data_IF_547968316437
#
_entry.id   IF_547968316437
#
_cell.length_a   1.000
_cell.length_b   1.000
_cell.length_c   1.000
_cell.angle_alpha   90.00
_cell.angle_beta   90.00
_cell.angle_gamma   90.00
#
_symmetry.space_group_name_H-M   'P 1'
#
loop_
_entity.id
_entity.type
_entity.pdbx_description
1 polymer ?
#
# COMPACT_ATOMS: atom_id res chain seq x y z
N UNK A 1 8.19 56.52 11.16
CA UNK A 1 7.51 55.11 12.34
C UNK A 1 6.33 54.68 12.02
N UNK A 2 5.29 55.14 11.85
CA UNK A 2 3.74 54.48 11.35
C UNK A 2 3.88 53.61 10.21
N UNK A 3 4.18 54.19 9.05
CA UNK A 3 4.45 53.32 7.66
C UNK A 3 5.36 51.93 7.42
N UNK A 4 6.49 52.69 8.64
CA UNK A 4 7.72 51.43 8.47
C UNK A 4 6.96 50.09 9.65
N UNK A 5 6.33 50.44 10.81
CA UNK A 5 5.73 49.45 11.49
C UNK A 5 4.53 48.52 10.50
N UNK A 6 3.73 49.54 9.87
CA UNK A 6 2.53 48.43 8.82
C UNK A 6 2.96 47.65 8.14
N UNK A 7 4.27 47.97 7.26
CA UNK A 7 5.11 47.45 6.16
C UNK A 7 5.55 45.99 6.70
N UNK A 8 6.45 45.99 8.33
CA UNK A 8 6.79 45.06 8.95
C UNK A 8 5.93 44.00 9.27
N UNK A 9 4.72 44.78 10.12
CA UNK A 9 3.12 43.64 10.52
C UNK A 9 2.79 43.22 8.47
N UNK A 10 2.55 43.69 7.94
CA UNK A 10 2.17 42.96 6.32
C UNK A 10 3.62 41.66 5.97
N UNK A 11 4.37 42.43 6.29
CA UNK A 11 5.87 41.62 5.72
C UNK A 11 5.62 40.59 6.40
N UNK A 12 5.73 40.46 7.80
CA UNK A 12 5.51 39.26 8.78
C UNK A 12 3.84 38.41 8.52
N UNK A 13 3.10 39.14 8.69
CA UNK A 13 1.57 38.50 7.99
C UNK A 13 1.98 37.36 6.77
N UNK A 14 2.56 37.75 5.76
CA UNK A 14 2.99 36.74 4.73
C UNK A 14 3.88 35.77 4.80
N UNK A 15 4.85 36.22 5.34
CA UNK A 15 6.06 35.36 6.05
C UNK A 15 5.22 33.95 6.53
N UNK A 16 4.47 34.40 7.30
CA UNK A 16 3.81 33.28 8.74
C UNK A 16 2.65 32.55 7.72
N UNK A 17 2.40 33.04 6.65
CA UNK A 17 1.16 32.28 5.77
C UNK A 17 2.24 31.57 4.52
N UNK A 18 2.86 32.01 4.67
CA UNK A 18 4.30 30.90 3.33
C UNK A 18 4.70 30.29 3.83
N UNK A 19 4.76 29.98 5.25
CA UNK A 19 5.14 28.66 6.06
C UNK A 19 4.00 27.36 6.13
N UNK A 20 3.05 27.88 6.00
CA UNK A 20 1.48 26.99 6.47
C UNK A 20 1.64 25.64 5.42
N UNK A 21 2.07 25.52 3.80
CA UNK A 21 2.06 25.00 2.70
C UNK A 21 2.17 23.29 2.57
N UNK A 22 3.21 23.38 4.24
CA UNK A 22 3.55 21.75 4.31
C UNK A 22 3.14 21.14 5.39
N UNK A 23 1.71 21.42 5.83
CA UNK A 23 0.87 20.72 6.91
C UNK A 23 -0.54 19.79 6.43
N UNK A 24 0.01 18.78 5.50
CA UNK A 24 -0.54 17.39 5.29
C UNK A 24 -0.16 16.25 4.84
N UNK A 25 1.29 15.86 4.86
CA UNK A 25 1.38 14.36 4.58
C UNK A 25 0.43 13.40 4.99
N UNK A 26 -0.67 13.01 4.21
CA UNK A 26 -1.66 12.15 4.16
C UNK A 26 -0.44 11.21 3.56
N UNK A 27 -0.87 10.12 4.43
CA UNK A 27 -0.70 8.76 4.19
C UNK A 27 -0.85 8.55 2.69
N UNK A 28 0.01 7.61 2.02
CA UNK A 28 0.14 7.13 0.52
C UNK A 28 -1.10 6.23 0.92
N UNK A 29 -2.67 6.37 0.92
CA UNK A 29 -3.19 5.07 0.82
C UNK A 29 -3.64 4.21 -0.56
N UNK A 30 -2.72 5.41 -1.96
CA UNK A 30 -3.61 4.74 -3.17
C UNK A 30 -2.62 3.38 -3.09
N UNK A 31 -1.00 3.70 -2.46
CA UNK A 31 -0.08 2.92 -2.94
C UNK A 31 -0.05 1.70 -1.56
N UNK A 32 -0.82 2.33 -0.46
CA UNK A 32 -0.67 1.15 0.57
C UNK A 32 -1.98 0.02 -0.17
N UNK A 33 -3.26 0.72 -1.05
CA UNK A 33 -4.03 -0.16 -1.25
C UNK A 33 -3.59 -1.02 -2.08
N UNK A 34 -2.45 -0.68 -2.96
CA UNK A 34 -1.91 -1.49 -3.94
C UNK A 34 -1.27 -2.50 -3.42
N UNK A 35 -0.31 -2.26 -2.56
CA UNK A 35 0.53 -3.38 -1.83
C UNK A 35 -0.54 -4.56 -1.54
N UNK A 36 -1.14 -4.15 -0.57
CA UNK A 36 -2.05 -4.79 0.56
C UNK A 36 -2.83 -6.00 -0.68
N UNK A 37 -3.14 -5.34 -2.29
CA UNK A 37 -4.37 -6.17 -2.90
C UNK A 37 -2.86 -7.27 -3.72
N UNK A 38 -2.01 -6.63 -4.12
CA UNK A 38 -0.04 -7.45 -4.35
C UNK A 38 -0.04 -8.38 -3.54
N UNK A 39 0.27 -8.44 -2.60
CA UNK A 39 0.55 -9.18 -1.25
C UNK A 39 0.01 -10.77 -1.55
N UNK A 40 -1.53 -10.72 -1.95
CA UNK A 40 -2.23 -11.91 -2.31
C UNK A 40 -1.70 -12.72 -3.95
N UNK A 41 -1.62 -11.57 -4.50
CA UNK A 41 -0.58 -12.55 -5.72
C UNK A 41 0.81 -13.40 -5.13
N UNK A 42 1.53 -12.95 -4.20
CA UNK A 42 2.24 -14.17 -3.77
C UNK A 42 2.37 -15.29 -3.14
N UNK A 43 0.77 -15.10 -2.79
CA UNK A 43 -0.06 -16.29 -1.89
C UNK A 43 -0.68 -17.47 -2.85
N UNK A 44 -0.49 -16.90 -3.78
CA UNK A 44 -1.33 -18.19 -4.65
C UNK A 44 -0.73 -19.40 -4.98
N UNK A 45 -1.81 -20.40 -4.81
CA UNK A 45 -1.52 -22.03 -4.47
C UNK A 45 -2.59 -22.40 -6.14
N UNK A 46 -1.60 -23.78 -6.50
CA UNK A 46 -2.06 -24.26 -7.62
C UNK A 46 -1.22 -23.46 -8.52
N UNK A 47 -1.69 -23.82 -10.15
CA UNK A 47 -1.42 -23.26 -11.27
C UNK A 47 -1.96 -22.00 -11.64
N UNK A 48 -2.01 -21.10 -10.77
CA UNK A 48 -2.73 -19.54 -10.70
C UNK A 48 -2.26 -18.51 -11.01
N UNK A 49 -1.12 -18.57 -11.58
CA UNK A 49 -0.07 -17.46 -11.69
C UNK A 49 0.02 -16.77 -10.69
N UNK A 50 0.84 -17.32 -9.55
CA UNK A 50 1.47 -16.56 -8.89
C UNK A 50 2.80 -15.11 -9.55
N UNK A 51 2.71 -14.52 -8.85
CA UNK A 51 3.81 -13.46 -9.67
C UNK A 51 5.26 -13.30 -8.78
N UNK A 52 4.91 -14.35 -7.99
CA UNK A 52 6.77 -14.48 -7.47
C UNK A 52 7.14 -15.94 -7.06
N UNK A 53 6.23 -17.22 -7.57
CA UNK A 53 7.22 -18.35 -7.54
C UNK A 53 6.48 -19.39 -8.77
N UNK A 54 6.66 -20.51 -9.37
CA UNK A 54 5.82 -21.41 -9.91
C UNK A 54 4.62 -22.07 -9.64
N UNK A 55 3.92 -22.56 -10.47
CA UNK A 55 2.98 -24.07 -9.98
C UNK A 55 3.34 -24.65 -8.67
N UNK A 56 2.38 -24.64 -8.32
CA UNK A 56 2.87 -25.53 -6.43
C UNK A 56 1.37 -26.10 -6.23
N UNK A 57 1.59 -27.37 -5.27
CA UNK A 57 0.66 -28.39 -4.98
C UNK A 57 -0.61 -28.38 -5.56
N UNK A 58 0.04 -28.90 -6.79
CA UNK A 58 -1.20 -29.01 -7.83
C UNK A 58 -1.72 -30.71 -7.78
N UNK A 59 -1.68 -31.13 -6.56
CA UNK A 59 -2.28 -32.84 -5.97
C UNK A 59 -2.98 -32.55 -5.05
N UNK A 60 -3.26 -31.32 -4.69
CA UNK A 60 -4.61 -31.16 -3.62
C UNK A 60 -6.15 -31.50 -3.62
N UNK A 61 -6.33 -32.31 -2.93
CA UNK A 61 -7.48 -33.61 -2.93
C UNK A 61 -7.36 -34.58 -3.75
N UNK A 62 -5.87 -35.02 -4.14
CA UNK A 62 -5.98 -36.21 -5.05
C UNK A 62 -6.24 -37.58 -4.21
N UNK A 63 -5.98 -37.22 -2.91
CA UNK A 63 -6.28 -38.55 -1.87
C UNK A 63 -7.76 -38.90 -2.21
N UNK A 64 -8.74 -37.80 -2.05
CA UNK A 64 -10.20 -37.55 -1.90
C UNK A 64 -10.57 -37.98 -3.25
N UNK A 65 -10.26 -38.01 -4.52
CA UNK A 65 -10.59 -38.01 -5.83
C UNK A 65 -11.13 -36.66 -6.45
N UNK A 66 -10.81 -35.62 -5.81
CA UNK A 66 -11.82 -34.18 -5.67
C UNK A 66 -10.24 -33.42 -6.39
N UNK A 67 -10.43 -31.97 -6.88
CA UNK A 67 -9.54 -30.86 -7.01
C UNK A 67 -9.76 -30.42 -6.13
N UNK A 68 -9.05 -29.76 -5.35
CA UNK A 68 -8.65 -28.80 -4.19
C UNK A 68 -7.72 -27.60 -4.70
N UNK A 69 -7.11 -27.71 -5.73
CA UNK A 69 -5.78 -26.93 -6.15
C UNK A 69 -6.39 -25.46 -6.57
N UNK A 70 -5.65 -24.50 -6.04
CA UNK A 70 -5.74 -22.94 -5.98
C UNK A 70 -5.88 -22.53 -4.56
N UNK A 71 -6.67 -21.45 -4.52
CA UNK A 71 -6.82 -20.41 -3.46
C UNK A 71 -5.55 -19.69 -3.05
N UNK A 72 -5.19 -19.72 -2.08
CA UNK A 72 -4.37 -18.71 -0.92
C UNK A 72 -3.33 -19.78 0.37
N UNK A 73 -2.06 -19.30 0.11
CA UNK A 73 -1.23 -20.17 1.70
C UNK A 73 -1.79 -18.78 2.67
N UNK A 74 -2.06 -19.57 3.78
CA UNK A 74 -2.73 -18.61 5.11
C UNK A 74 -1.88 -17.11 5.40
N UNK A 75 -0.24 -18.05 5.94
CA UNK A 75 0.74 -16.88 6.08
C UNK A 75 2.06 -17.49 5.33
N UNK A 76 3.21 -17.33 5.79
CA UNK A 76 4.49 -17.52 5.93
C UNK A 76 4.63 -19.19 5.63
N UNK A 77 3.67 -19.73 5.58
CA UNK A 77 3.73 -21.56 5.49
C UNK A 77 2.92 -21.67 3.98
N UNK A 78 2.76 -22.94 4.28
CA UNK A 78 1.93 -23.69 2.89
C UNK A 78 0.82 -25.00 3.42
N UNK A 79 -0.22 -24.51 4.37
CA UNK A 79 -1.26 -25.00 4.78
C UNK A 79 -2.24 -25.07 3.72
#
# INVERSE_FOLDING_TARGET
>A
MQRYLIKIIILSLFLFFSLNDKIFCAHDYVNALYLTTYFYGAQRCGNTSSWCHAACHVKDGQAQGIDLTGGWHDCGDHV
#
